data_IF_933672771375
#
_entry.id   IF_933672771375
#
_cell.length_a   1.000
_cell.length_b   1.000
_cell.length_c   1.000
_cell.angle_alpha   90.00
_cell.angle_beta   90.00
_cell.angle_gamma   90.00
#
_symmetry.space_group_name_H-M   'P 1'
#
loop_
_entity.id
_entity.type
_entity.pdbx_description
1 polymer ?
#
# COMPACT_ATOMS: atom_id res chain seq x y z
N UNK A 1 -34.89 0.09 -12.10
CA UNK A 1 -33.47 -1.10 -12.20
C UNK A 1 -33.14 -2.30 -11.43
N UNK A 2 -33.32 -2.98 -11.14
CA UNK A 2 -32.43 -3.72 -9.93
C UNK A 2 -30.78 -4.22 -10.86
N UNK A 3 -30.11 -3.13 -10.34
CA UNK A 3 -28.88 -3.83 -10.99
C UNK A 3 -28.25 -4.92 -10.80
N UNK A 4 -28.45 -6.14 -11.25
CA UNK A 4 -28.01 -7.25 -10.78
C UNK A 4 -26.06 -7.25 -10.88
N UNK A 5 -25.58 -6.63 -9.87
CA UNK A 5 -24.13 -6.67 -9.11
C UNK A 5 -23.77 -7.34 -8.99
N UNK A 6 -22.86 -8.43 -9.20
CA UNK A 6 -22.26 -9.59 -8.26
C UNK A 6 -20.81 -9.56 -7.65
N UNK A 7 -20.23 -8.52 -8.16
CA UNK A 7 -18.86 -8.68 -8.05
C UNK A 7 -18.72 -7.48 -7.54
N UNK A 8 -17.73 -7.16 -6.30
CA UNK A 8 -17.32 -5.82 -5.69
C UNK A 8 -15.73 -6.04 -5.77
N UNK A 9 -15.79 -4.51 -6.56
CA UNK A 9 -13.93 -4.36 -6.37
C UNK A 9 -13.48 -3.34 -5.41
N UNK A 10 -13.24 -3.29 -4.83
CA UNK A 10 -12.64 -2.11 -3.26
C UNK A 10 -11.02 -2.02 -4.30
N UNK A 11 -10.64 -0.76 -3.93
CA UNK A 11 -9.16 -0.28 -3.44
C UNK A 11 -8.93 -0.60 -1.99
N UNK A 12 -7.62 -0.37 -1.86
CA UNK A 12 -7.26 -0.51 -0.38
C UNK A 12 -6.69 0.98 0.49
N UNK A 13 -6.53 1.90 -0.33
CA UNK A 13 -6.35 3.47 0.44
C UNK A 13 -7.33 3.79 0.10
N UNK A 14 -7.67 4.55 1.61
CA UNK A 14 -8.85 5.52 2.16
C UNK A 14 -10.29 4.75 1.98
N UNK A 15 -10.00 3.36 1.43
CA UNK A 15 -11.33 2.76 1.59
C UNK A 15 -11.50 1.20 2.60
N UNK A 16 -10.35 0.97 2.49
CA UNK A 16 -9.83 0.07 3.68
C UNK A 16 -9.23 0.41 5.08
N UNK A 17 -7.88 0.88 4.27
CA UNK A 17 -6.92 1.68 5.11
C UNK A 17 -7.04 2.72 4.92
N UNK A 18 -7.24 3.34 6.32
CA UNK A 18 -6.87 5.25 6.54
C UNK A 18 -5.15 5.23 6.23
N UNK A 19 -5.07 6.12 5.43
CA UNK A 19 -4.11 6.87 4.91
C UNK A 19 -3.41 8.08 5.09
N UNK A 20 -2.61 8.34 5.12
CA UNK A 20 -1.92 9.80 5.80
C UNK A 20 -0.46 9.91 5.01
N UNK A 21 -0.66 10.18 3.35
CA UNK A 21 0.12 10.82 2.02
C UNK A 21 1.10 11.73 2.66
N UNK A 22 0.36 12.60 2.69
CA UNK A 22 0.81 13.92 3.34
C UNK A 22 1.76 14.09 4.63
N UNK A 23 1.60 13.35 5.53
CA UNK A 23 2.49 13.16 6.40
C UNK A 23 3.20 12.26 6.19
N UNK A 24 3.17 11.14 5.39
CA UNK A 24 3.94 10.24 5.23
C UNK A 24 5.02 11.13 4.43
N UNK A 25 4.79 11.29 2.96
CA UNK A 25 5.97 12.37 2.75
C UNK A 25 6.65 13.60 2.94
N UNK A 26 5.64 14.30 4.02
CA UNK A 26 6.56 14.85 5.02
C UNK A 26 7.60 14.29 6.04
N UNK A 27 7.34 13.35 6.72
CA UNK A 27 8.53 12.37 7.17
C UNK A 27 9.70 11.57 6.22
N UNK A 28 9.49 11.97 4.97
CA UNK A 28 10.59 11.35 3.93
C UNK A 28 11.18 12.14 3.56
N UNK A 29 10.69 13.40 3.80
CA UNK A 29 11.39 14.77 3.41
C UNK A 29 12.41 15.40 4.02
N UNK A 30 11.79 14.96 5.35
CA UNK A 30 12.75 15.36 6.57
C UNK A 30 13.76 14.64 6.91
N UNK A 31 14.03 13.33 6.43
CA UNK A 31 15.46 12.99 6.09
C UNK A 31 16.53 13.21 5.15
N UNK A 32 15.88 13.65 4.15
CA UNK A 32 16.82 14.34 2.90
C UNK A 32 17.66 15.22 3.33
N UNK A 33 18.78 15.02 2.46
CA UNK A 33 19.63 16.53 2.09
C UNK A 33 19.32 17.49 1.44
N UNK A 34 20.09 18.45 1.57
CA UNK A 34 19.53 20.07 0.86
C UNK A 34 18.75 19.59 -0.93
N UNK A 35 20.19 19.10 -1.57
CA UNK A 35 20.58 18.37 -2.78
C UNK A 35 19.86 17.36 -3.15
N UNK A 36 18.70 16.91 -2.61
CA UNK A 36 18.36 15.60 -3.16
C UNK A 36 17.47 15.78 -4.25
N UNK A 37 17.88 14.63 -5.13
CA UNK A 37 16.95 14.59 -6.03
C UNK A 37 15.63 14.33 -6.44
N UNK A 38 14.73 15.30 -6.57
CA UNK A 38 13.17 14.90 -6.34
C UNK A 38 12.72 13.87 -7.45
N UNK A 39 13.25 14.25 -8.67
CA UNK A 39 12.81 13.18 -9.50
C UNK A 39 13.40 12.01 -9.65
N UNK A 40 14.66 11.61 -8.67
CA UNK A 40 14.63 10.27 -8.65
C UNK A 40 14.03 9.14 -7.40
N UNK A 41 13.58 10.33 -6.87
CA UNK A 41 12.64 9.93 -5.71
C UNK A 41 11.57 9.69 -6.27
N UNK A 42 10.43 10.48 -7.07
CA UNK A 42 9.51 10.48 -7.59
C UNK A 42 9.58 8.93 -8.53
N UNK A 43 10.08 8.84 -9.48
CA UNK A 43 10.30 7.76 -9.96
C UNK A 43 10.46 6.60 -9.30
N UNK A 44 11.19 6.71 -7.94
CA UNK A 44 11.38 5.57 -6.85
C UNK A 44 9.94 4.94 -6.57
N UNK A 45 9.24 5.55 -6.44
CA UNK A 45 7.90 5.54 -5.60
C UNK A 45 6.87 4.77 -6.65
N UNK A 46 6.92 5.62 -8.10
CA UNK A 46 5.97 4.88 -8.72
C UNK A 46 6.99 3.94 -9.62
N UNK A 47 8.10 3.01 -9.83
CA UNK A 47 8.58 1.54 -9.96
C UNK A 47 8.46 0.94 -8.94
N UNK A 48 8.58 1.48 -7.43
CA UNK A 48 8.40 0.67 -6.44
C UNK A 48 6.61 0.27 -5.83
N UNK A 49 5.99 1.24 -6.48
CA UNK A 49 4.51 0.92 -6.08
C UNK A 49 4.25 -0.46 -7.76
N UNK A 50 5.10 0.23 -8.52
CA UNK A 50 4.80 -0.99 -9.95
C UNK A 50 5.57 -2.35 -9.75
N UNK A 51 6.32 -2.65 -8.68
CA UNK A 51 7.17 -3.59 -8.16
C UNK A 51 8.47 -3.98 -9.43
N UNK A 52 9.03 -2.55 -9.87
CA UNK A 52 10.00 -2.32 -11.27
C UNK A 52 11.39 -2.39 -10.43
N UNK A 53 11.38 -2.24 -8.98
CA UNK A 53 12.33 -1.80 -8.48
C UNK A 53 12.11 -3.14 -6.87
N UNK A 54 12.93 -3.37 -6.33
CA UNK A 54 12.98 -4.08 -5.32
C UNK A 54 13.02 -3.14 -4.02
N UNK A 55 12.56 -4.12 -2.96
CA UNK A 55 12.67 -3.30 -1.99
C UNK A 55 13.94 -2.53 -1.23
N UNK A 56 15.00 -3.43 -0.98
CA UNK A 56 16.35 -2.85 -1.07
C UNK A 56 16.72 -1.99 -2.08
N UNK A 57 16.49 -1.63 -3.39
CA UNK A 57 17.04 -0.98 -3.94
C UNK A 57 16.09 0.71 -3.82
N UNK A 58 14.95 0.28 -3.51
CA UNK A 58 13.97 1.45 -3.20
C UNK A 58 14.23 2.27 -1.78
N UNK A 59 15.04 1.61 -0.65
CA UNK A 59 15.67 1.81 0.64
C UNK A 59 16.86 2.29 0.60
N UNK A 60 17.65 2.10 -0.53
CA UNK A 60 18.76 2.30 -0.96
C UNK A 60 18.62 3.67 -1.78
N UNK A 61 17.96 3.58 -2.98
CA UNK A 61 17.65 5.14 -3.21
C UNK A 61 17.23 6.04 -2.23
N UNK A 62 16.35 6.09 -1.73
CA UNK A 62 15.96 6.95 -0.41
C UNK A 62 17.14 7.33 -0.04
N UNK A 63 17.94 6.32 1.05
CA UNK A 63 19.67 6.78 1.79
C UNK A 63 20.04 7.52 0.91
N UNK A 64 20.20 7.11 -0.26
CA UNK A 64 21.17 8.14 -1.14
C UNK A 64 20.55 9.22 -0.86
N UNK A 65 19.74 9.86 -1.06
CA UNK A 65 19.26 11.20 -0.82
C UNK A 65 18.83 11.54 0.77
N UNK A 66 19.56 11.11 1.30
CA UNK A 66 19.22 10.93 2.91
C UNK A 66 20.59 11.97 3.51
N UNK A 67 20.11 12.63 4.67
CA UNK A 67 21.25 12.56 5.69
C UNK A 67 22.34 11.32 5.77
N UNK A 68 23.24 11.65 6.17
CA UNK A 68 24.59 10.27 6.27
C UNK A 68 23.76 9.30 7.90
N UNK A 69 23.09 10.19 8.61
CA UNK A 69 22.72 10.04 10.08
C UNK A 69 21.58 9.10 10.00
N UNK A 70 21.21 9.09 9.02
CA UNK A 70 19.61 8.33 8.74
C UNK A 70 20.19 6.60 8.43
N UNK A 71 19.23 5.36 8.40
CA UNK A 71 19.05 3.95 8.56
C UNK A 71 18.44 3.80 7.53
N UNK A 72 18.17 2.41 7.38
CA UNK A 72 17.01 1.92 6.25
C UNK A 72 15.91 2.07 7.34
N UNK A 73 15.63 1.47 8.87
CA UNK A 73 14.34 1.73 9.39
C UNK A 73 13.49 2.72 9.34
N UNK A 74 14.97 4.15 9.36
CA UNK A 74 14.15 5.53 9.98
C UNK A 74 13.24 5.83 8.07
N UNK A 75 14.15 5.08 7.08
CA UNK A 75 13.17 5.08 5.43
C UNK A 75 12.06 4.44 5.98
N UNK A 76 12.17 2.81 6.25
CA UNK A 76 11.10 2.55 6.46
C UNK A 76 9.79 2.61 7.50
N UNK A 77 10.22 3.31 8.44
CA UNK A 77 9.38 3.89 9.54
C UNK A 77 8.95 5.18 9.04
N UNK A 78 9.55 6.27 8.16
CA UNK A 78 8.73 7.28 7.60
C UNK A 78 7.64 6.96 6.32
N UNK A 79 8.08 5.72 5.74
CA UNK A 79 7.16 5.10 4.48
C UNK A 79 6.32 4.66 4.83
N UNK A 80 5.82 3.58 5.86
CA UNK A 80 4.93 3.03 6.68
C UNK A 80 4.31 3.94 7.22
N UNK A 81 4.94 4.97 7.94
CA UNK A 81 3.58 6.00 8.43
C UNK A 81 2.95 6.46 7.46
N UNK A 82 2.52 6.24 6.10
CA UNK A 82 1.45 6.30 5.35
C UNK A 82 0.18 5.37 6.14
N UNK A 83 0.47 4.77 6.58
CA UNK A 83 -0.95 3.42 7.03
C UNK A 83 -1.12 3.74 8.45
N UNK A 84 -2.34 4.22 8.93
CA UNK A 84 -2.93 4.72 10.23
C UNK A 84 -3.54 3.68 10.57
N UNK A 85 -4.37 2.57 10.07
CA UNK A 85 -5.19 1.31 10.32
C UNK A 85 -5.90 0.89 9.46
N UNK A 86 -6.52 -0.13 9.91
CA UNK A 86 -8.12 -0.48 9.43
C UNK A 86 -9.21 -0.31 10.40
N UNK A 87 -10.19 0.42 10.45
CA UNK A 87 -11.37 0.37 10.96
C UNK A 87 -12.03 -0.85 11.50
N UNK A 88 -12.49 -1.64 12.28
CA UNK A 88 -13.47 -3.11 12.07
C UNK A 88 -14.67 -2.76 11.39
N UNK A 89 -14.87 -1.66 11.26
CA UNK A 89 -16.36 -1.82 10.95
C UNK A 89 -16.08 -2.43 9.46
N UNK A 90 -14.63 -1.64 8.83
CA UNK A 90 -14.52 -2.17 7.41
C UNK A 90 -14.36 -3.67 6.71
N UNK A 91 -13.30 -4.36 7.83
CA UNK A 91 -13.35 -5.55 7.67
C UNK A 91 -14.78 -5.88 8.28
N UNK A 92 -16.01 -5.80 9.12
CA UNK A 92 -17.35 -6.49 8.95
C UNK A 92 -18.25 -6.57 7.95
N UNK A 93 -17.66 -5.22 6.97
CA UNK A 93 -18.24 -4.75 6.03
C UNK A 93 -17.90 -6.32 5.07
N UNK A 94 -16.75 -6.18 5.12
CA UNK A 94 -15.96 -7.06 3.80
C UNK A 94 -16.58 -8.69 4.16
N UNK A 95 -16.66 -8.92 5.30
CA UNK A 95 -17.25 -10.56 5.43
C UNK A 95 -18.67 -10.35 5.36
N UNK A 96 -19.53 -9.38 5.30
CA UNK A 96 -21.10 -9.56 5.26
C UNK A 96 -21.27 -9.43 3.64
N UNK A 97 -20.44 -8.67 2.89
CA UNK A 97 -20.34 -8.62 1.39
C UNK A 97 -19.77 -9.84 0.69
N UNK A 98 -19.23 -10.84 0.93
CA UNK A 98 -18.84 -12.05 0.76
C UNK A 98 -19.83 -13.16 0.43
N UNK A 99 -20.61 -12.85 1.28
CA UNK A 99 -21.92 -13.53 1.35
C UNK A 99 -22.76 -13.45 0.41
N UNK A 100 -22.83 -12.72 -0.58
CA UNK A 100 -23.81 -11.89 -1.25
C UNK A 100 -23.26 -11.33 -2.50
N UNK A 101 -21.55 -11.69 -2.48
CA UNK A 101 -21.08 -10.75 -3.38
C UNK A 101 -19.31 -11.91 -3.95
N UNK A 102 -19.12 -11.26 -5.05
CA UNK A 102 -17.68 -12.07 -5.05
C UNK A 102 -17.26 -10.51 -5.13
N UNK A 103 -15.66 -10.40 -3.91
CA UNK A 103 -15.67 -9.20 -3.55
C UNK A 103 -13.75 -9.85 -3.72
N UNK A 104 -13.38 -8.22 -4.59
CA UNK A 104 -12.29 -8.38 -5.08
C UNK A 104 -11.49 -7.41 -4.57
N UNK A 105 -10.39 -7.22 -4.35
CA UNK A 105 -9.46 -6.33 -4.04
C UNK A 105 -8.23 -5.77 -5.16
N UNK A 106 -8.51 -4.47 -5.66
CA UNK A 106 -7.83 -4.10 -6.69
C UNK A 106 -6.51 -2.70 -6.07
N UNK A 107 -5.95 -2.55 -5.70
CA UNK A 107 -4.37 -2.22 -5.01
C UNK A 107 -3.32 -1.57 -5.79
N UNK A 108 -3.04 -0.31 -5.97
CA UNK A 108 -1.96 0.38 -6.11
C UNK A 108 -0.81 0.07 -5.04
N UNK A 109 0.46 -0.94 -4.58
CA UNK A 109 0.81 -0.98 -3.25
C UNK A 109 1.76 -1.65 -3.65
N UNK A 110 2.81 -1.39 -2.27
CA UNK A 110 4.13 -1.97 -2.60
C UNK A 110 4.47 -3.09 -1.54
N UNK A 111 5.67 -3.94 -1.35
CA UNK A 111 6.26 -5.08 -0.33
C UNK A 111 6.10 -4.10 0.71
N UNK A 112 6.45 -3.02 1.32
CA UNK A 112 6.67 -2.58 2.39
C UNK A 112 5.07 -2.26 3.70
N UNK A 113 4.22 -1.92 2.49
CA UNK A 113 3.00 -1.48 2.99
C UNK A 113 2.13 -3.23 3.08
N UNK A 114 2.60 -3.87 2.45
CA UNK A 114 1.68 -5.07 2.25
C UNK A 114 2.24 -5.76 3.30
N UNK A 115 3.01 -5.77 3.90
CA UNK A 115 4.15 -6.10 4.93
C UNK A 115 3.22 -5.56 6.60
N UNK A 116 3.59 -4.64 6.48
CA UNK A 116 3.08 -3.63 7.31
C UNK A 116 1.54 -4.11 7.60
N UNK A 117 0.46 -4.20 6.61
CA UNK A 117 -0.89 -4.12 6.52
C UNK A 117 -0.94 -6.20 7.13
N UNK A 118 -0.47 -7.28 6.93
CA UNK A 118 -0.23 -7.91 6.95
C UNK A 118 0.08 -8.54 8.61
N UNK A 119 1.13 -7.62 9.31
CA UNK A 119 1.96 -7.38 10.81
C UNK A 119 0.23 -6.99 11.13
N UNK A 120 0.20 -5.78 11.12
CA UNK A 120 -1.08 -5.06 11.50
C UNK A 120 -2.20 -6.05 12.09
N UNK A 121 -3.40 -6.50 10.76
CA UNK A 121 -4.30 -6.97 11.01
C UNK A 121 -3.84 -8.21 11.71
N UNK A 122 -3.00 -8.89 11.59
CA UNK A 122 -2.58 -10.26 12.77
C UNK A 122 -2.50 -9.86 13.93
N UNK A 123 -1.89 -8.52 14.40
CA UNK A 123 -1.35 -8.12 15.67
C UNK A 123 -2.68 -7.30 16.37
N UNK A 124 -3.37 -6.42 15.66
CA UNK A 124 -4.81 -5.65 15.92
C UNK A 124 -6.09 -6.23 15.91
N UNK A 125 -6.79 -7.31 14.43
CA UNK A 125 -7.82 -7.52 14.37
C UNK A 125 -7.64 -9.14 14.56
N UNK A 126 -6.36 -9.69 14.94
CA UNK A 126 -6.49 -11.44 14.77
C UNK A 126 -6.70 -12.28 14.05
N UNK A 127 -6.33 -11.43 12.60
CA UNK A 127 -6.37 -11.87 11.30
C UNK A 127 -5.18 -13.02 11.27
N UNK A 128 -5.25 -13.96 10.56
CA UNK A 128 -3.64 -14.56 10.15
C UNK A 128 -3.19 -14.39 8.29
N UNK A 129 -5.02 -14.20 7.92
CA UNK A 129 -4.60 -14.03 6.44
C UNK A 129 -5.45 -12.76 6.15
N UNK A 130 -5.13 -11.96 5.97
CA UNK A 130 -5.54 -10.82 5.42
C UNK A 130 -6.59 -11.19 3.99
N UNK A 131 -6.26 -11.64 3.02
CA UNK A 131 -6.65 -11.70 1.42
C UNK A 131 -7.55 -12.93 1.71
N UNK A 132 -7.25 -14.58 2.27
CA UNK A 132 -7.82 -15.67 2.18
C UNK A 132 -9.51 -14.96 3.24
N UNK A 133 -9.48 -14.21 4.33
CA UNK A 133 -10.96 -13.82 5.27
C UNK A 133 -11.70 -12.79 4.20
N UNK A 134 -10.89 -12.06 3.77
CA UNK A 134 -11.64 -11.26 3.28
C UNK A 134 -11.84 -10.91 1.52
N UNK A 135 -11.38 -10.98 1.20
CA UNK A 135 -11.23 -11.30 -0.66
C UNK A 135 -11.79 -12.98 -1.44
N UNK A 136 -12.22 -12.80 -2.24
CA UNK A 136 -11.99 -13.79 -3.37
C UNK A 136 -10.55 -13.91 -4.10
N UNK A 137 -10.28 -12.74 -4.45
CA UNK A 137 -8.91 -12.44 -4.84
C UNK A 137 -8.04 -11.15 -4.45
N UNK A 138 -7.32 -10.69 -4.31
CA UNK A 138 -6.44 -9.74 -4.20
C UNK A 138 -5.32 -9.86 -5.06
N UNK A 139 -5.45 -8.20 -6.07
CA UNK A 139 -4.56 -8.07 -6.92
C UNK A 139 -3.82 -6.46 -6.50
N UNK A 140 -2.74 -6.68 -6.57
CA UNK A 140 -1.51 -5.87 -5.67
C UNK A 140 -0.38 -5.33 -6.98
N UNK A 141 -0.66 -4.05 -7.05
CA UNK A 141 0.20 -3.38 -8.48
C UNK A 141 1.66 -3.79 -8.41
N UNK A 142 2.43 -3.95 -7.33
CA UNK A 142 4.03 -4.77 -7.43
C UNK A 142 4.24 -6.08 -7.69
N UNK A 143 2.98 -6.97 -7.47
CA UNK A 143 2.88 -8.14 -7.81
C UNK A 143 2.40 -8.56 -9.58
N UNK A 144 1.86 -7.77 -10.21
CA UNK A 144 1.25 -7.70 -11.51
C UNK A 144 2.02 -6.89 -12.35
N UNK A 145 2.99 -6.01 -11.72
CA UNK A 145 4.03 -5.20 -12.18
C UNK A 145 3.31 -3.86 -13.30
N UNK A 146 2.71 -3.55 -12.77
CA UNK A 146 1.62 -2.48 -13.51
C UNK A 146 0.75 -1.22 -12.52
N UNK A 147 0.78 -0.63 -12.63
CA UNK A 147 -0.46 -0.14 -12.06
C UNK A 147 -2.02 -0.20 -12.35
N UNK A 148 -3.03 0.01 -11.38
CA UNK A 148 -4.27 0.67 -11.73
C UNK A 148 -4.75 1.42 -12.60
N UNK A 149 -3.75 2.60 -12.93
CA UNK A 149 -4.14 3.66 -13.69
C UNK A 149 -3.72 2.89 -15.38
N UNK A 150 -2.32 2.32 -15.09
CA UNK A 150 -2.15 1.38 -16.54
C UNK A 150 -2.60 0.46 -17.09
N UNK A 151 -3.64 0.02 -15.99
CA UNK A 151 -4.05 -1.10 -16.58
C UNK A 151 -5.72 -1.03 -17.10
N UNK A 152 -6.26 0.00 -16.74
CA UNK A 152 -7.93 0.77 -17.04
C UNK A 152 -7.42 1.14 -18.87
N UNK A 153 -6.29 2.06 -18.66
CA UNK A 153 -5.76 2.40 -20.33
C UNK A 153 -6.10 1.73 -21.19
N UNK A 154 -6.63 0.31 -21.33
CA UNK A 154 -6.45 -0.57 -22.38
C UNK A 154 -7.67 -0.97 -23.34
#
# INVERSE_FOLDING_TARGET
>A
MKNNIRNLLFDLGNVIVDIDIDGAYSRLRGLFHADAKHELIEKAFVDYECGRISTDIFINTMLRQSERKYQAIDVIEAWNSMLIGIPSYRLDMLEKLRSNYNVYLLSNTNALHLEWIHRYVRKVHHVDSFEDQYFDHAFYSHLVGRSQAECILV
#
